data_IF_978491304148
#
_entry.id   IF_978491304148
#
_cell.length_a   1.000
_cell.length_b   1.000
_cell.length_c   1.000
_cell.angle_alpha   90.00
_cell.angle_beta   90.00
_cell.angle_gamma   90.00
#
_symmetry.space_group_name_H-M   'P 1'
#
loop_
_entity.id
_entity.type
_entity.pdbx_description
1 polymer ?
#
# COMPACT_ATOMS: atom_id res chain seq x y z
N UNK A 1 -14.87 0.62 1.28
CA UNK A 1 -14.75 0.08 2.51
C UNK A 1 -13.81 1.78 3.17
N UNK A 2 -14.05 1.38 4.69
CA UNK A 2 -13.92 2.75 5.44
C UNK A 2 -12.67 2.02 6.46
N UNK A 3 -11.30 2.82 6.50
CA UNK A 3 -10.19 2.72 7.42
C UNK A 3 -10.56 3.78 8.26
N UNK A 4 -10.34 3.89 9.40
CA UNK A 4 -10.40 5.36 9.92
C UNK A 4 -9.16 4.75 11.23
N UNK A 5 -8.25 6.11 10.52
CA UNK A 5 -7.13 5.66 11.81
C UNK A 5 -6.74 6.34 12.76
N UNK A 6 -7.43 5.95 14.16
CA UNK A 6 -7.06 6.40 15.76
C UNK A 6 -6.16 5.25 16.11
N UNK A 7 -4.76 6.28 16.25
CA UNK A 7 -3.96 5.15 17.24
C UNK A 7 -2.87 4.35 16.73
N UNK A 8 -2.46 4.77 15.10
CA UNK A 8 -1.38 4.10 14.67
C UNK A 8 -0.12 4.55 14.99
N UNK A 9 0.36 5.34 15.30
CA UNK A 9 1.27 6.16 15.54
C UNK A 9 3.02 5.24 16.65
N UNK A 10 2.21 3.88 16.60
CA UNK A 10 2.47 3.05 17.67
C UNK A 10 3.56 2.29 16.99
N UNK A 11 3.22 1.90 15.60
CA UNK A 11 3.50 0.68 15.38
C UNK A 11 4.95 0.28 14.55
N UNK A 12 5.58 1.44 13.74
CA UNK A 12 7.05 1.67 13.57
C UNK A 12 7.22 3.10 14.12
N UNK A 13 8.48 2.99 14.78
CA UNK A 13 9.17 4.00 15.38
C UNK A 13 9.65 4.82 14.34
N UNK A 14 9.62 6.01 13.46
CA UNK A 14 9.55 6.45 12.43
C UNK A 14 10.62 7.55 14.02
N UNK A 15 11.61 7.30 14.77
CA UNK A 15 12.34 7.73 15.99
C UNK A 15 12.73 9.02 15.21
N UNK A 16 11.82 10.03 15.53
CA UNK A 16 12.33 11.39 15.73
C UNK A 16 12.36 11.51 17.10
N UNK A 17 14.09 11.82 16.69
CA UNK A 17 14.90 12.03 17.92
C UNK A 17 14.34 12.60 19.27
N UNK A 18 13.54 12.10 20.51
CA UNK A 18 12.98 12.80 21.38
C UNK A 18 14.08 12.25 22.94
N UNK A 19 14.47 13.29 23.11
CA UNK A 19 15.45 13.66 24.45
C UNK A 19 14.11 13.61 25.69
N UNK A 20 14.23 12.85 26.70
CA UNK A 20 13.90 12.93 27.97
C UNK A 20 12.82 13.61 28.67
N UNK A 21 12.08 12.21 29.02
CA UNK A 21 10.40 12.76 29.63
C UNK A 21 10.74 13.63 30.25
N UNK A 22 9.57 14.51 30.21
CA UNK A 22 8.43 14.96 31.38
C UNK A 22 6.89 15.20 30.33
N UNK A 23 6.00 15.61 31.03
CA UNK A 23 4.64 15.61 31.06
C UNK A 23 3.99 16.45 30.93
N UNK A 24 4.23 17.12 29.43
CA UNK A 24 3.62 18.10 29.33
C UNK A 24 2.73 17.84 27.92
N UNK A 25 1.73 17.74 27.95
CA UNK A 25 0.57 17.93 26.63
C UNK A 25 1.11 18.11 25.52
N UNK A 26 1.53 17.76 24.35
CA UNK A 26 2.35 18.40 23.17
C UNK A 26 0.84 18.67 22.06
N UNK A 27 0.07 19.94 22.22
CA UNK A 27 -0.64 20.48 21.64
C UNK A 27 -0.08 20.44 20.30
N UNK A 28 0.32 19.59 19.60
CA UNK A 28 0.05 19.63 18.02
C UNK A 28 -0.52 20.22 17.25
N UNK A 29 -0.60 21.75 17.31
CA UNK A 29 -1.89 22.42 16.06
C UNK A 29 -1.36 21.93 14.99
N UNK A 30 -2.35 20.86 14.90
CA UNK A 30 -2.74 20.32 13.17
C UNK A 30 -3.26 21.26 12.12
N UNK A 31 -1.96 21.57 11.50
CA UNK A 31 -2.18 22.55 10.17
C UNK A 31 -3.42 22.12 9.24
N UNK A 32 -4.29 20.48 9.47
CA UNK A 32 -5.33 19.84 8.95
C UNK A 32 -5.78 19.13 9.44
N UNK A 33 -7.26 19.62 9.67
CA UNK A 33 -8.42 18.71 10.43
C UNK A 33 -8.67 17.42 10.24
N UNK A 34 -9.22 17.46 9.39
CA UNK A 34 -9.44 16.20 8.25
C UNK A 34 -8.37 15.78 7.22
N UNK A 35 -8.14 14.32 7.10
CA UNK A 35 -7.31 13.63 5.70
C UNK A 35 -8.07 12.19 5.44
N UNK A 36 -8.07 12.43 4.63
CA UNK A 36 -9.17 11.42 3.34
C UNK A 36 -8.52 11.25 2.72
N UNK A 37 -7.98 9.84 2.01
CA UNK A 37 -7.47 9.23 0.82
C UNK A 37 -8.61 8.07 0.18
N UNK A 38 -8.32 8.18 -1.07
CA UNK A 38 -9.00 6.99 -2.26
C UNK A 38 -7.44 6.30 -2.52
N UNK A 39 -7.58 5.22 -3.09
CA UNK A 39 -6.42 4.47 -3.67
C UNK A 39 -6.04 5.39 -4.55
N UNK A 40 -5.04 5.29 -4.95
CA UNK A 40 -3.94 5.83 -6.42
C UNK A 40 -4.58 4.40 -7.52
N UNK A 41 -5.03 4.80 -8.27
CA UNK A 41 -5.48 4.18 -9.42
C UNK A 41 -5.02 3.73 -10.56
N UNK A 42 -4.77 2.27 -11.03
CA UNK A 42 -3.86 2.19 -11.98
C UNK A 42 -4.27 1.93 -13.33
N UNK A 43 -3.40 2.16 -14.38
CA UNK A 43 -3.97 2.92 -16.03
C UNK A 43 -4.27 1.72 -16.80
N UNK A 44 -3.99 0.61 -16.29
CA UNK A 44 -3.80 -0.58 -17.54
C UNK A 44 -5.47 -1.00 -17.49
N UNK A 45 -6.36 0.23 -17.40
CA UNK A 45 -8.02 -0.12 -17.86
C UNK A 45 -8.38 1.58 -18.20
N UNK A 46 -9.08 1.53 -19.15
CA UNK A 46 -10.10 2.98 -19.08
C UNK A 46 -10.46 3.60 -17.88
N UNK A 47 -10.98 4.60 -17.25
CA UNK A 47 -11.59 4.72 -16.29
C UNK A 47 -12.81 4.34 -16.06
N UNK A 48 -13.77 3.57 -15.14
CA UNK A 48 -14.61 3.18 -14.60
C UNK A 48 -15.58 3.68 -13.87
N UNK A 49 -16.60 2.93 -13.53
CA UNK A 49 -17.18 3.51 -12.41
C UNK A 49 -17.01 3.06 -10.97
N UNK A 50 -15.69 2.42 -10.70
CA UNK A 50 -15.06 1.89 -9.21
C UNK A 50 -14.19 3.10 -9.24
N UNK A 51 -13.52 3.39 -10.11
CA UNK A 51 -12.50 4.40 -9.72
C UNK A 51 -13.60 5.80 -9.50
N UNK A 52 -14.66 6.26 -10.11
CA UNK A 52 -15.25 7.02 -9.47
C UNK A 52 -16.07 6.62 -8.22
N UNK A 53 -16.35 5.14 -7.80
CA UNK A 53 -17.27 5.35 -6.53
C UNK A 53 -16.48 5.86 -5.27
N UNK A 54 -15.09 5.37 -4.98
CA UNK A 54 -13.75 5.37 -4.19
C UNK A 54 -13.98 7.05 -4.40
N UNK A 55 -13.30 7.98 -5.22
CA UNK A 55 -13.34 9.34 -5.57
C UNK A 55 -14.80 10.21 -5.01
N UNK A 56 -15.86 9.39 -5.22
CA UNK A 56 -17.57 10.21 -5.01
C UNK A 56 -17.60 10.01 -3.37
N UNK A 57 -17.07 8.53 -2.76
CA UNK A 57 -17.24 8.79 -1.49
C UNK A 57 -15.94 9.53 -0.56
N UNK A 58 -14.82 9.81 -1.23
CA UNK A 58 -14.45 10.69 -0.46
C UNK A 58 -14.32 12.07 -0.50
N UNK A 59 -14.86 12.66 -1.38
CA UNK A 59 -15.19 13.91 -2.06
C UNK A 59 -16.49 14.11 -0.96
N UNK A 60 -17.83 13.57 -0.59
CA UNK A 60 -18.47 13.60 0.13
C UNK A 60 -18.35 13.69 1.55
N UNK A 61 -16.82 12.77 2.29
CA UNK A 61 -16.96 12.85 2.93
C UNK A 61 -15.88 14.30 3.98
N UNK A 62 -15.22 14.58 2.91
CA UNK A 62 -14.66 15.76 2.81
C UNK A 62 -15.00 17.04 3.07
N UNK A 63 -16.67 16.80 2.08
CA UNK A 63 -16.87 18.14 1.70
C UNK A 63 -17.99 18.34 2.96
N UNK A 64 -18.20 17.23 3.29
CA UNK A 64 -19.19 17.38 4.83
C UNK A 64 -18.48 17.78 5.72
N UNK A 65 -17.15 17.17 6.38
CA UNK A 65 -16.21 17.42 7.25
C UNK A 65 -15.90 19.16 6.79
N UNK A 66 -15.97 19.59 6.06
CA UNK A 66 -15.99 21.27 5.72
C UNK A 66 -17.16 21.92 5.70
N UNK A 67 -18.60 21.45 5.68
CA UNK A 67 -19.43 21.65 5.96
C UNK A 67 -19.41 21.96 7.54
N UNK A 68 -18.94 20.78 8.78
CA UNK A 68 -19.29 21.25 10.07
C UNK A 68 -17.93 21.89 10.67
N UNK A 69 -16.99 22.67 9.89
CA UNK A 69 -15.94 22.63 10.30
C UNK A 69 -15.18 23.98 9.66
N UNK A 70 -16.13 24.88 9.22
CA UNK A 70 -15.61 25.67 8.27
C UNK A 70 -14.16 26.34 8.16
N UNK A 71 -13.30 26.51 9.41
CA UNK A 71 -12.51 27.22 9.86
C UNK A 71 -11.58 26.18 10.02
N UNK A 72 -11.45 25.07 9.74
CA UNK A 72 -10.11 23.78 9.13
C UNK A 72 -10.46 23.38 7.80
N UNK A 73 -8.50 23.27 7.93
CA UNK A 73 -8.22 23.16 6.41
C UNK A 73 -8.53 21.15 6.08
N UNK A 74 -8.57 20.92 5.23
CA UNK A 74 -8.72 19.60 4.53
C UNK A 74 -7.81 18.73 3.49
N UNK A 75 -7.30 17.99 3.94
CA UNK A 75 -6.37 17.69 2.68
C UNK A 75 -7.34 16.19 2.12
N UNK A 76 -7.83 16.19 1.16
CA UNK A 76 -8.23 14.94 0.07
C UNK A 76 -7.36 14.76 -1.20
N UNK A 77 -6.93 13.43 -0.76
CA UNK A 77 -5.63 12.99 -1.58
C UNK A 77 -6.53 11.72 -2.45
N UNK A 78 -6.04 11.99 -3.79
CA UNK A 78 -6.16 10.57 -4.86
C UNK A 78 -5.07 10.89 -5.88
N UNK A 79 -5.22 9.67 -6.66
CA UNK A 79 -3.73 9.77 -8.00
C UNK A 79 -4.35 8.50 -8.99
N UNK A 80 -3.59 8.62 -9.79
CA UNK A 80 -3.09 7.67 -10.55
C UNK A 80 -1.78 7.54 -10.96
N UNK A 81 -1.57 6.43 -11.52
CA UNK A 81 -0.52 6.38 -12.40
C UNK A 81 -0.42 7.44 -13.84
N UNK A 82 -0.98 7.43 -14.74
CA UNK A 82 -1.52 8.22 -15.62
C UNK A 82 -2.36 9.48 -15.80
N UNK A 83 -2.32 10.14 -16.62
CA UNK A 83 -4.01 11.56 -17.17
C UNK A 83 -5.03 11.28 -16.75
N UNK A 84 -5.60 9.90 -17.50
CA UNK A 84 -6.99 10.18 -18.13
C UNK A 84 -7.66 10.27 -16.80
N UNK A 85 -7.39 9.77 -15.52
CA UNK A 85 -8.18 9.66 -14.28
C UNK A 85 -9.05 11.18 -13.89
N UNK A 86 -7.77 12.06 -13.79
CA UNK A 86 -7.82 13.51 -13.71
C UNK A 86 -9.43 13.98 -14.38
N UNK A 87 -9.36 13.78 -15.62
CA UNK A 87 -10.42 14.58 -16.56
C UNK A 87 -11.69 14.28 -15.97
N UNK A 88 -11.96 13.12 -15.79
CA UNK A 88 -12.85 11.89 -15.34
C UNK A 88 -13.53 12.91 -13.56
N UNK A 89 -12.77 12.76 -12.88
CA UNK A 89 -12.64 13.80 -11.87
C UNK A 89 -13.04 15.08 -11.80
N UNK A 90 -12.63 15.81 -12.97
CA UNK A 90 -12.84 17.18 -12.90
C UNK A 90 -14.27 17.34 -14.07
N UNK A 91 -14.45 16.57 -14.88
CA UNK A 91 -16.16 16.48 -15.17
C UNK A 91 -17.22 16.15 -14.20
N UNK A 92 -17.17 15.27 -12.86
CA UNK A 92 -17.57 14.85 -11.87
C UNK A 92 -17.82 16.15 -11.02
N UNK A 93 -17.19 17.36 -10.95
CA UNK A 93 -16.55 17.85 -9.69
C UNK A 93 -15.86 17.02 -8.52
N UNK A 94 -15.21 16.54 -8.60
CA UNK A 94 -14.48 16.33 -7.66
C UNK A 94 -13.68 16.93 -7.17
N UNK A 95 -13.42 17.53 -5.69
CA UNK A 95 -12.47 18.60 -5.32
C UNK A 95 -11.34 17.97 -4.36
N UNK A 96 -10.42 17.25 -4.63
CA UNK A 96 -9.17 16.91 -4.30
C UNK A 96 -8.35 17.97 -3.37
N UNK A 97 -7.88 17.73 -3.12
CA UNK A 97 -6.58 18.88 -2.72
C UNK A 97 -5.20 18.54 -3.13
N UNK A 98 -4.93 17.10 -3.36
CA UNK A 98 -3.58 16.41 -3.74
C UNK A 98 -4.15 15.38 -5.27
N UNK A 99 -3.42 15.72 -5.87
CA UNK A 99 -3.48 14.55 -6.86
C UNK A 99 -2.07 13.87 -6.76
N UNK A 100 -1.70 12.22 -6.71
CA UNK A 100 -0.31 11.84 -6.65
C UNK A 100 0.05 11.46 -7.86
N UNK A 101 0.91 11.44 -8.26
CA UNK A 101 1.81 10.29 -9.60
C UNK A 101 2.57 9.67 -8.44
N UNK A 102 2.97 8.77 -8.93
CA UNK A 102 3.90 7.86 -8.22
C UNK A 102 5.40 8.40 -8.94
N UNK A 103 5.19 8.77 -9.94
CA UNK A 103 6.54 8.87 -11.39
C UNK A 103 7.20 10.36 -10.74
N UNK A 104 6.26 11.02 -10.05
CA UNK A 104 6.79 12.46 -9.46
C UNK A 104 7.99 12.36 -8.62
N UNK A 105 8.81 13.21 -8.63
CA UNK A 105 10.23 13.10 -7.59
C UNK A 105 10.47 13.34 -6.33
N UNK A 106 9.27 14.16 -5.89
CA UNK A 106 8.70 13.82 -4.29
C UNK A 106 8.45 12.59 -3.64
N UNK A 107 7.84 11.97 -4.70
CA UNK A 107 6.98 10.84 -4.44
C UNK A 107 8.44 9.86 -4.74
N UNK A 108 9.26 9.55 -5.25
CA UNK A 108 10.61 9.22 -5.32
C UNK A 108 11.34 9.21 -4.30
N UNK A 109 11.65 10.20 -3.87
CA UNK A 109 12.28 10.68 -2.59
C UNK A 109 11.91 10.24 -1.45
N UNK A 110 10.43 10.38 -1.36
CA UNK A 110 9.74 9.70 -0.30
C UNK A 110 10.04 8.02 -0.32
N UNK A 111 9.99 7.31 -1.25
CA UNK A 111 10.18 6.13 -1.24
C UNK A 111 11.35 5.54 -0.80
N UNK A 112 12.29 6.27 -1.78
CA UNK A 112 13.66 6.07 -1.38
C UNK A 112 14.07 6.27 0.55
N UNK A 113 13.67 7.05 1.21
CA UNK A 113 13.87 7.47 2.17
C UNK A 113 13.05 6.33 3.64
N UNK A 114 12.28 6.03 2.83
CA UNK A 114 11.24 5.06 3.74
C UNK A 114 11.87 3.48 3.46
N UNK A 115 12.61 3.61 2.21
CA UNK A 115 12.81 2.07 1.85
C UNK A 115 14.49 2.18 3.12
N UNK A 116 15.32 3.01 3.11
CA UNK A 116 16.45 3.26 4.19
C UNK A 116 16.36 3.17 5.60
N UNK A 117 14.98 3.82 5.97
CA UNK A 117 14.64 3.74 7.19
C UNK A 117 14.01 2.08 7.32
N UNK A 118 13.55 1.32 6.65
CA UNK A 118 13.18 0.28 7.04
C UNK A 118 14.53 -1.00 6.84
N UNK A 119 15.41 -0.42 5.87
CA UNK A 119 16.59 -1.36 5.67
C UNK A 119 17.51 -1.18 7.12
N UNK A 120 17.75 -0.04 8.01
CA UNK A 120 17.95 0.25 8.60
C UNK A 120 17.98 -0.06 9.82
N UNK A 121 16.38 -0.58 9.97
CA UNK A 121 15.42 -0.56 11.41
C UNK A 121 15.42 -2.22 11.40
N UNK A 122 16.44 -3.05 10.49
CA UNK A 122 16.17 -4.18 10.08
C UNK A 122 14.72 -5.06 9.84
N UNK A 123 13.94 -4.15 9.10
CA UNK A 123 12.76 -4.54 8.91
C UNK A 123 12.51 -5.08 7.32
N UNK A 124 13.61 -4.54 6.31
CA UNK A 124 13.89 -5.09 5.15
C UNK A 124 15.23 -5.90 4.98
N UNK A 125 15.18 -7.01 5.01
CA UNK A 125 16.97 -7.91 4.25
C UNK A 125 16.49 -8.78 3.25
N UNK A 126 17.21 -9.11 2.61
CA UNK A 126 18.04 -10.03 1.35
C UNK A 126 17.49 -11.06 1.40
N UNK A 127 16.96 -12.01 0.55
CA UNK A 127 16.93 -13.22 0.70
C UNK A 127 16.31 -13.99 -0.32
N UNK A 128 16.82 -15.58 -0.60
CA UNK A 128 16.55 -15.93 -1.63
C UNK A 128 15.09 -16.76 -1.52
N UNK A 129 14.18 -16.23 -2.21
CA UNK A 129 12.82 -16.99 -1.98
C UNK A 129 12.71 -17.37 -3.40
N UNK A 130 12.08 -19.01 -2.81
CA UNK A 130 12.05 -19.90 -3.93
C UNK A 130 10.34 -20.44 -4.20
N UNK A 131 9.93 -20.63 -5.26
CA UNK A 131 8.46 -21.19 -5.46
C UNK A 131 7.87 -21.31 -6.56
N UNK A 132 6.50 -21.67 -7.00
CA UNK A 132 6.44 -22.19 -7.73
C UNK A 132 5.77 -20.51 -8.63
N UNK A 133 6.39 -20.68 -9.94
CA UNK A 133 5.96 -19.22 -10.38
C UNK A 133 5.48 -19.22 -11.60
N UNK A 134 4.20 -18.48 -11.88
CA UNK A 134 3.20 -18.66 -13.55
C UNK A 134 3.49 -17.63 -13.65
N UNK A 135 4.53 -17.69 -15.10
CA UNK A 135 5.02 -16.38 -15.68
C UNK A 135 3.42 -15.40 -16.64
N UNK A 136 2.89 -16.51 -16.94
CA UNK A 136 1.54 -16.11 -17.67
C UNK A 136 0.81 -15.00 -16.45
N UNK A 137 0.37 -15.91 -15.54
CA UNK A 137 0.09 -14.88 -14.22
C UNK A 137 0.54 -13.96 -13.38
N UNK A 138 1.97 -13.95 -13.77
CA UNK A 138 2.73 -13.10 -12.78
C UNK A 138 2.95 -13.07 -10.83
N UNK A 139 2.33 -14.52 -11.21
CA UNK A 139 1.82 -15.07 -9.54
C UNK A 139 2.58 -16.04 -9.12
N UNK A 140 3.16 -16.17 -7.85
CA UNK A 140 3.40 -17.45 -7.10
C UNK A 140 2.30 -17.74 -5.98
N UNK A 141 2.51 -19.87 -6.45
CA UNK A 141 1.68 -20.18 -6.00
C UNK A 141 2.17 -21.34 -4.81
N UNK A 142 1.41 -21.78 -3.68
CA UNK A 142 1.44 -22.80 -2.92
C UNK A 142 1.58 -24.01 -3.67
N UNK A 143 1.83 -24.80 -2.88
CA UNK A 143 1.92 -26.07 -3.70
C UNK A 143 0.53 -27.32 -3.54
N UNK A 144 -0.46 -26.47 -2.71
CA UNK A 144 -2.36 -26.77 -3.13
C UNK A 144 -2.80 -25.86 -4.42
N UNK A 145 -2.12 -24.79 -5.17
CA UNK A 145 -3.31 -24.25 -5.99
C UNK A 145 -2.47 -24.27 -7.27
N UNK A 146 -1.45 -25.71 -7.72
CA UNK A 146 -0.79 -26.33 -8.42
C UNK A 146 -1.33 -27.95 -9.06
N UNK A 147 -1.08 -28.35 -10.18
CA UNK A 147 -1.35 -29.72 -10.25
C UNK A 147 -0.45 -30.26 -11.16
N UNK A 148 -0.55 -31.60 -11.62
CA UNK A 148 0.24 -32.17 -12.71
C UNK A 148 -0.84 -31.74 -13.73
N UNK A 149 -0.21 -31.59 -14.71
CA UNK A 149 -1.40 -31.65 -16.30
C UNK A 149 0.05 -32.35 -17.40
N UNK A 150 -1.06 -32.87 -18.32
CA UNK A 150 0.06 -33.36 -19.65
C UNK A 150 -0.63 -31.79 -20.55
N UNK A 151 0.46 -31.33 -21.13
CA UNK A 151 0.17 -30.11 -21.73
C UNK A 151 0.18 -30.58 -23.38
N UNK A 152 -0.40 -30.11 -23.91
CA UNK A 152 -0.83 -30.36 -25.82
C UNK A 152 0.19 -30.91 -26.35
N UNK A 153 1.40 -30.58 -26.17
CA UNK A 153 2.88 -31.61 -26.75
C UNK A 153 3.01 -33.05 -26.17
N UNK A 154 2.05 -32.88 -24.99
CA UNK A 154 2.40 -34.58 -24.65
C UNK A 154 3.42 -34.24 -23.37
N UNK A 155 4.06 -33.24 -22.91
CA UNK A 155 4.67 -33.45 -21.99
C UNK A 155 4.13 -33.04 -20.34
N UNK A 156 5.04 -34.00 -19.50
CA UNK A 156 4.32 -33.34 -18.26
C UNK A 156 5.09 -32.34 -17.71
N UNK A 157 3.95 -31.19 -16.93
CA UNK A 157 4.00 -30.16 -16.05
C UNK A 157 3.31 -29.76 -14.93
N UNK A 158 3.51 -28.61 -14.20
CA UNK A 158 2.68 -27.88 -13.15
C UNK A 158 2.33 -27.18 -13.58
N UNK A 159 0.78 -27.21 -13.72
CA UNK A 159 -0.36 -25.81 -14.18
C UNK A 159 -0.70 -25.42 -12.57
N UNK A 160 -1.04 -24.06 -12.39
CA UNK A 160 -2.13 -23.82 -11.49
C UNK A 160 -3.29 -24.62 -12.04
N UNK A 161 -3.92 -24.34 -10.81
CA UNK A 161 -5.65 -25.03 -10.73
C UNK A 161 -6.72 -23.76 -11.07
N UNK A 162 -6.18 -22.70 -11.20
CA UNK A 162 -7.04 -21.38 -11.28
C UNK A 162 -7.06 -21.18 -12.59
N UNK A 163 -6.11 -20.96 -12.87
CA UNK A 163 -5.63 -20.49 -14.55
C UNK A 163 -5.73 -21.31 -15.81
N UNK A 164 -5.11 -22.71 -15.11
CA UNK A 164 -4.43 -24.01 -16.11
C UNK A 164 -2.76 -23.35 -16.89
N UNK A 165 -2.42 -22.26 -16.52
CA UNK A 165 -0.97 -21.96 -17.02
C UNK A 165 -0.08 -23.06 -16.49
N UNK A 166 1.34 -22.93 -17.16
CA UNK A 166 2.09 -23.68 -16.65
C UNK A 166 2.91 -22.46 -15.53
N UNK A 167 3.02 -23.34 -14.44
CA UNK A 167 4.09 -23.04 -13.36
C UNK A 167 5.43 -23.16 -13.35
N UNK A 168 6.15 -22.81 -12.65
CA UNK A 168 7.89 -23.23 -12.84
C UNK A 168 8.79 -22.84 -11.73
N UNK A 169 9.43 -24.38 -10.91
CA UNK A 169 10.17 -23.69 -9.70
C UNK A 169 11.23 -22.27 -9.95
N UNK A 170 10.95 -21.84 -9.48
CA UNK A 170 12.10 -19.86 -9.61
C UNK A 170 12.53 -20.01 -7.87
N UNK A 171 14.09 -19.38 -8.37
CA UNK A 171 14.51 -18.77 -7.60
C UNK A 171 15.28 -17.67 -7.42
N UNK A 172 14.37 -16.39 -7.03
CA UNK A 172 14.66 -15.32 -6.92
C UNK A 172 15.41 -14.80 -5.89
N UNK A 173 16.28 -14.15 -5.82
CA UNK A 173 16.90 -13.47 -4.38
C UNK A 173 15.88 -11.79 -4.61
N UNK A 174 15.02 -11.76 -3.61
CA UNK A 174 14.84 -10.59 -3.68
C UNK A 174 14.69 -10.03 -2.15
N UNK A 175 14.56 -8.33 -1.90
CA UNK A 175 14.03 -8.05 -0.90
C UNK A 175 12.71 -8.71 -0.39
N UNK A 176 12.98 -8.77 1.44
CA UNK A 176 11.83 -9.02 2.04
C UNK A 176 11.43 -8.31 3.10
N UNK A 177 10.10 -7.94 3.49
CA UNK A 177 9.79 -7.23 4.35
C UNK A 177 9.61 -8.21 5.70
N UNK A 178 9.86 -8.01 6.76
CA UNK A 178 9.99 -8.86 8.11
C UNK A 178 8.61 -8.57 8.87
N UNK A 179 7.33 -8.98 7.84
CA UNK A 179 6.06 -8.68 8.30
C UNK A 179 5.23 -9.26 9.55
N UNK A 180 6.93 -10.88 9.57
CA UNK A 180 6.44 -11.59 10.54
C UNK A 180 6.93 -11.02 12.27
N UNK A 181 7.44 -10.26 12.09
CA UNK A 181 8.09 -9.27 13.41
C UNK A 181 7.36 -8.39 13.80
N UNK A 182 5.90 -7.86 12.69
CA UNK A 182 4.69 -6.98 13.67
C UNK A 182 3.78 -7.78 13.72
N UNK A 183 3.78 -9.01 13.47
CA UNK A 183 2.42 -9.80 13.52
C UNK A 183 1.89 -9.70 15.19
N UNK A 184 2.36 -9.84 15.76
CA UNK A 184 1.66 -9.78 17.23
C UNK A 184 1.08 -8.25 17.92
N UNK A 185 1.77 -7.10 17.52
CA UNK A 185 1.36 -5.55 17.28
C UNK A 185 0.64 -5.76 16.65
N UNK A 186 0.09 -6.08 14.97
CA UNK A 186 -0.75 -5.84 14.53
C UNK A 186 -1.91 -6.45 14.65
N UNK A 187 -2.15 -7.81 15.22
CA UNK A 187 -2.81 -8.49 15.90
C UNK A 187 -3.51 -7.76 17.05
N UNK A 188 -2.51 -7.14 17.97
CA UNK A 188 -3.33 -6.25 18.62
C UNK A 188 -3.84 -5.00 18.91
N UNK A 189 -3.46 -4.56 17.43
CA UNK A 189 -4.17 -3.14 16.92
C UNK A 189 -5.80 -3.10 16.42
N UNK A 190 -5.52 -4.35 15.80
CA UNK A 190 -6.89 -4.81 14.71
C UNK A 190 -7.72 -4.96 15.98
N UNK A 191 -7.53 -6.09 16.97
CA UNK A 191 -8.62 -6.02 18.19
C UNK A 191 -8.84 -4.77 18.73
N UNK A 192 -7.98 -3.85 19.40
CA UNK A 192 -8.59 -2.79 19.84
C UNK A 192 -9.00 -1.46 19.35
N UNK A 193 -8.73 -1.40 18.13
CA UNK A 193 -8.62 -0.04 17.33
C UNK A 193 -9.90 0.36 16.46
N UNK A 194 -10.91 -1.18 16.35
CA UNK A 194 -12.10 -0.26 15.54
C UNK A 194 -11.97 0.44 14.31
N UNK A 195 -10.88 -0.17 13.59
CA UNK A 195 -10.37 1.04 13.00
C UNK A 195 -10.98 0.41 11.11
N UNK A 196 -11.61 -0.63 11.34
CA UNK A 196 -11.62 -1.45 9.89
C UNK A 196 -12.66 -1.48 9.90
N UNK A 197 -13.93 -0.77 8.94
CA UNK A 197 -14.91 -0.83 8.60
C UNK A 197 -15.41 -1.53 7.05
N UNK A 198 -16.66 -2.32 7.33
CA UNK A 198 -17.39 -2.81 7.92
C UNK A 198 -16.68 -3.84 8.61
N UNK A 199 -17.34 -4.37 9.84
CA UNK A 199 -16.97 -5.49 11.07
C UNK A 199 -16.56 -6.29 10.23
N UNK A 200 -17.56 -7.52 9.35
CA UNK A 200 -16.91 -8.48 8.67
C UNK A 200 -15.77 -8.79 7.97
N UNK A 201 -15.27 -7.77 7.17
CA UNK A 201 -14.04 -7.35 6.90
C UNK A 201 -12.88 -7.40 8.10
N UNK A 202 -12.75 -6.78 9.31
CA UNK A 202 -12.23 -7.26 10.34
C UNK A 202 -11.87 -8.42 10.59
N UNK A 203 -12.95 -9.34 10.37
CA UNK A 203 -13.22 -10.64 11.01
C UNK A 203 -11.89 -11.18 9.92
N UNK A 204 -12.71 -11.30 8.49
CA UNK A 204 -11.79 -11.84 7.47
C UNK A 204 -10.00 -11.21 7.97
N UNK A 205 -9.80 -10.26 8.06
CA UNK A 205 -8.37 -9.73 8.39
C UNK A 205 -7.65 -10.58 9.13
N UNK A 206 -8.43 -11.20 10.68
CA UNK A 206 -8.20 -11.39 11.61
C UNK A 206 -7.88 -13.18 11.38
N UNK A 207 -8.68 -13.37 10.59
CA UNK A 207 -8.10 -14.83 10.18
C UNK A 207 -6.95 -14.96 9.05
N UNK A 208 -6.83 -13.89 8.64
CA UNK A 208 -5.16 -14.30 7.39
C UNK A 208 -4.33 -14.07 8.40
N UNK A 209 -3.99 -14.05 9.68
CA UNK A 209 -3.23 -14.35 10.36
C UNK A 209 -2.50 -15.40 10.72
N UNK A 210 -3.20 -16.69 10.45
CA UNK A 210 -3.22 -18.14 10.69
C UNK A 210 -1.52 -18.01 9.75
N UNK A 211 -1.62 -17.62 8.22
CA UNK A 211 -0.71 -17.69 7.33
C UNK A 211 0.24 -16.50 7.06
N UNK A 212 0.77 -15.21 8.22
CA UNK A 212 1.45 -14.73 7.64
C UNK A 212 2.98 -14.96 7.35
N UNK A 213 3.57 -14.33 6.69
CA UNK A 213 5.14 -14.58 5.96
C UNK A 213 5.37 -13.08 5.57
N UNK A 214 6.61 -13.53 5.33
CA UNK A 214 7.58 -12.51 4.83
C UNK A 214 6.89 -11.59 3.20
N UNK A 215 7.02 -10.68 3.20
CA UNK A 215 6.87 -10.14 1.86
C UNK A 215 7.38 -9.71 1.50
N UNK A 216 7.58 -10.23 -0.35
CA UNK A 216 8.63 -9.85 -1.56
C UNK A 216 8.77 -8.36 -1.41
N UNK A 217 9.20 -7.08 -1.54
CA UNK A 217 9.12 -6.11 -1.68
C UNK A 217 10.05 -5.33 -2.64
N UNK A 218 10.60 -6.36 -3.55
CA UNK A 218 11.41 -6.06 -4.82
C UNK A 218 11.24 -6.75 -5.85
N UNK A 219 11.33 -6.89 -6.85
CA UNK A 219 12.04 -7.56 -8.19
C UNK A 219 12.97 -8.04 -8.56
N UNK A 220 13.97 -8.82 -9.14
CA UNK A 220 15.03 -8.68 -10.23
C UNK A 220 14.43 -7.72 -11.46
N UNK A 221 15.31 -6.93 -11.47
CA UNK A 221 15.03 -5.93 -12.71
C UNK A 221 14.85 -6.13 -14.01
N UNK A 222 15.26 -6.96 -14.87
CA UNK A 222 15.58 -7.53 -15.54
C UNK A 222 14.21 -8.49 -15.70
N UNK A 223 12.95 -8.72 -14.80
CA UNK A 223 11.76 -9.36 -14.92
C UNK A 223 10.67 -7.87 -14.49
N UNK A 224 11.13 -6.64 -14.00
CA UNK A 224 10.18 -5.77 -13.87
C UNK A 224 11.52 -4.27 -14.45
N UNK A 225 11.59 -3.69 -15.12
CA UNK A 225 12.77 -2.90 -15.44
C UNK A 225 11.68 -1.88 -15.17
N UNK A 226 10.24 -1.63 -15.05
CA UNK A 226 9.41 0.03 -15.16
C UNK A 226 9.15 -0.56 -13.87
N UNK A 227 9.98 0.57 -12.98
CA UNK A 227 9.55 0.84 -10.97
C UNK A 227 10.93 2.31 -11.00
N UNK A 228 10.59 2.30 -9.60
CA UNK A 228 11.91 2.96 -8.69
C UNK A 228 12.85 1.80 -8.43
N UNK A 229 13.94 1.88 -8.52
CA UNK A 229 15.11 1.31 -8.61
C UNK A 229 15.47 1.12 -6.74
N UNK A 230 15.94 0.01 -6.15
CA UNK A 230 16.32 0.13 -5.18
C UNK A 230 17.59 0.65 -4.84
N UNK A 231 17.27 1.44 -3.49
CA UNK A 231 18.45 2.40 -3.45
C UNK A 231 19.86 1.91 -2.92
N UNK A 232 21.02 1.79 -3.91
CA UNK A 232 21.92 0.95 -3.51
C UNK A 232 22.00 -0.27 -4.29
N UNK A 233 21.02 -0.50 -4.96
CA UNK A 233 21.11 -2.09 -5.68
C UNK A 233 20.11 -1.85 -7.16
N UNK A 234 21.16 -1.57 -8.21
CA UNK A 234 20.24 -1.21 -9.42
C UNK A 234 20.01 -2.65 -10.00
N UNK A 235 20.15 -3.84 -9.53
CA UNK A 235 20.13 -5.17 -10.25
C UNK A 235 18.47 -5.40 -9.57
N UNK A 236 17.96 -4.53 -8.88
CA UNK A 236 16.27 -5.09 -8.28
C UNK A 236 15.84 -3.50 -8.39
N UNK A 237 14.07 -3.53 -8.86
CA UNK A 237 13.42 -2.77 -8.78
C UNK A 237 12.58 -2.61 -7.77
N UNK A 238 12.29 -1.46 -6.82
CA UNK A 238 11.32 -1.82 -5.79
C UNK A 238 9.69 -2.31 -6.11
N UNK A 239 8.82 -3.31 -5.27
CA UNK A 239 7.68 -3.58 -5.70
C UNK A 239 6.96 -2.76 -5.79
N UNK A 240 5.84 -2.62 -6.48
CA UNK A 240 4.76 -1.66 -7.10
C UNK A 240 3.98 -1.21 -5.80
N UNK A 241 3.63 -2.28 -5.18
CA UNK A 241 2.56 -2.49 -4.02
C UNK A 241 2.91 -1.61 -2.80
N UNK A 242 4.58 -1.17 -2.96
CA UNK A 242 5.46 -0.59 -1.41
C UNK A 242 5.25 0.46 -1.71
N UNK A 243 5.93 0.81 -3.19
CA UNK A 243 5.81 2.33 -3.86
C UNK A 243 4.39 3.05 -3.25
N UNK A 244 2.99 2.32 -4.00
CA UNK A 244 2.31 2.77 -4.02
C UNK A 244 1.32 2.97 -2.61
N UNK A 245 2.00 2.22 -1.85
CA UNK A 245 1.33 2.47 -0.66
C UNK A 245 2.45 4.04 0.66
N UNK A 246 3.51 4.19 -0.31
CA UNK A 246 3.90 5.24 0.23
C UNK A 246 3.43 6.65 -0.47
N UNK A 247 2.56 6.46 -1.42
CA UNK A 247 1.96 7.85 -1.58
C UNK A 247 1.04 8.58 -0.10
N UNK A 248 0.68 7.92 0.41
CA UNK A 248 0.05 8.52 1.45
C UNK A 248 0.99 9.26 2.00
N UNK A 249 1.83 8.64 2.77
CA UNK A 249 2.97 9.35 3.47
C UNK A 249 3.90 10.09 2.56
N UNK A 250 4.04 10.26 1.04
CA UNK A 250 4.32 11.67 0.15
C UNK A 250 3.10 12.60 0.43
N UNK A 251 1.72 12.41 0.08
CA UNK A 251 0.78 13.58 0.39
C UNK A 251 0.78 14.46 1.95
N UNK A 252 0.94 13.41 3.09
CA UNK A 252 1.10 13.93 4.42
C UNK A 252 2.91 14.74 4.25
N UNK A 253 3.45 14.83 3.68
CA UNK A 253 4.73 16.11 3.16
C UNK A 253 6.22 15.14 3.68
N UNK A 254 6.04 13.70 4.10
CA UNK A 254 7.58 12.87 3.61
C UNK A 254 8.13 12.84 2.82
N UNK A 255 9.28 12.97 2.82
CA UNK A 255 10.43 12.74 3.84
C UNK A 255 10.73 14.12 4.77
N UNK A 256 10.09 14.82 4.11
CA UNK A 256 10.01 16.79 4.66
C UNK A 256 8.87 16.82 5.88
N UNK A 257 8.56 17.94 6.21
CA UNK A 257 7.66 18.42 7.36
C UNK A 257 6.59 17.92 6.53
N UNK A 258 5.95 16.64 7.62
CA UNK A 258 4.83 16.16 7.84
C UNK A 258 4.06 17.42 8.50
N UNK A 259 2.87 17.35 7.73
CA UNK A 259 1.45 18.44 8.01
C UNK A 259 0.65 17.65 8.59
N UNK A 260 -0.07 16.41 7.99
CA UNK A 260 -1.04 15.76 8.41
C UNK A 260 -0.52 14.04 8.54
N UNK A 261 -0.71 13.54 9.43
CA UNK A 261 -0.58 11.73 9.60
C UNK A 261 -1.06 11.22 10.97
N UNK A 262 -1.89 9.87 11.21
CA UNK A 262 -2.57 9.35 9.89
C UNK A 262 -3.59 10.21 9.32
N UNK A 263 -3.70 9.80 7.98
CA UNK A 263 -5.00 9.90 7.56
C UNK A 263 -6.86 9.36 8.61
N UNK A 264 -7.25 9.98 8.81
CA UNK A 264 -8.45 10.02 9.25
C UNK A 264 -9.26 8.79 8.52
N UNK A 265 -9.07 8.91 6.84
CA UNK A 265 -10.09 7.95 6.29
C UNK A 265 -9.51 7.53 5.60
N UNK A 266 -9.65 6.28 5.50
CA UNK A 266 -8.99 5.84 3.71
C UNK A 266 -9.82 4.88 3.21
N UNK A 267 -10.29 5.21 1.72
CA UNK A 267 -11.44 4.46 1.48
C UNK A 267 -10.63 3.21 0.44
N UNK A 268 -11.03 2.39 0.46
CA UNK A 268 -10.35 1.22 -0.32
C UNK A 268 -11.26 -0.05 -0.98
N UNK A 269 -11.22 -0.09 -2.13
CA UNK A 269 -11.86 -1.21 -2.83
C UNK A 269 -11.47 -2.68 -1.96
N UNK A 270 -12.52 -3.32 -1.97
CA UNK A 270 -12.44 -5.14 -1.48
C UNK A 270 -11.20 -5.84 -1.85
N UNK A 271 -11.14 -5.68 -3.40
CA UNK A 271 -10.05 -6.20 -3.93
C UNK A 271 -8.76 -6.09 -3.39
N UNK A 272 -8.42 -5.05 -2.91
CA UNK A 272 -6.90 -4.33 -2.87
C UNK A 272 -6.98 -4.70 -0.82
N UNK A 273 -7.97 -5.52 -0.23
CA UNK A 273 -7.41 -5.78 0.88
C UNK A 273 -7.03 -7.33 0.88
N UNK A 274 -6.59 -8.27 0.14
CA UNK A 274 -6.40 -9.51 -0.14
C UNK A 274 -5.03 -9.73 -0.15
#
# INVERSE_FOLDING_TARGET
MVCYWRNFYRLVPVTVAAGRTTSVGLDFRRSIGYFVTTPIFYVNAAPHIGHLYSALLADASNRWYILKHPSEKTLFVTGSDEHGIKDVFRHFNISNSDFIRTTEERHVKAVTAFWNKLLESGSIYKAKYSGWYCVSDETYYSEREIEDAVMPDGTKAKVSTSSGHKVEWTTEENYLFALTKYESKLRKWLQESGVVQPSYIHQFLMNSFHNISDVSVSRQRDRCPWGIEVPGDASQTIYVWFDALVNYLTAAGYPNKITRWPPDCQLVGKDIIK
#
